data_IF_189787602869
#
_entry.id   IF_189787602869
#
_cell.length_a   1.000
_cell.length_b   1.000
_cell.length_c   1.000
_cell.angle_alpha   90.00
_cell.angle_beta   90.00
_cell.angle_gamma   90.00
#
_symmetry.space_group_name_H-M   'P 1'
#
loop_
_entity.id
_entity.type
_entity.pdbx_description
1 polymer ?
#
# COMPACT_ATOMS: atom_id res chain seq x y z
N UNK A 1 -17.75 7.25 -6.14
CA UNK A 1 -16.64 8.20 -6.74
C UNK A 1 -16.67 8.32 -7.68
N UNK A 2 -15.95 7.21 -8.55
CA UNK A 2 -15.54 7.28 -10.03
C UNK A 2 -16.84 7.06 -10.76
N UNK A 3 -18.21 6.26 -10.64
CA UNK A 3 -19.48 6.35 -11.02
C UNK A 3 -20.55 7.77 -11.14
N UNK A 4 -19.83 8.40 -10.31
CA UNK A 4 -20.31 9.89 -10.05
C UNK A 4 -19.74 10.52 -11.40
N UNK A 5 -18.71 10.38 -11.41
CA UNK A 5 -17.53 11.35 -12.25
C UNK A 5 -17.99 11.20 -13.23
N UNK A 6 -17.70 9.71 -14.19
CA UNK A 6 -17.55 9.20 -14.76
C UNK A 6 -19.13 8.90 -15.76
N UNK A 7 -19.95 9.15 -14.78
CA UNK A 7 -21.53 8.82 -15.30
C UNK A 7 -21.44 6.96 -15.32
N UNK A 8 -21.32 6.39 -14.94
CA UNK A 8 -20.97 5.25 -15.10
C UNK A 8 -19.93 4.14 -14.64
N UNK A 9 -20.29 3.10 -14.36
CA UNK A 9 -19.97 1.79 -13.29
C UNK A 9 -19.42 1.05 -14.43
N UNK A 10 -18.91 1.23 -15.98
CA UNK A 10 -18.26 0.02 -17.23
C UNK A 10 -17.16 0.07 -16.47
N UNK A 11 -16.64 -1.76 -16.46
CA UNK A 11 -15.39 -1.84 -16.03
C UNK A 11 -14.31 -0.93 -16.67
N UNK A 12 -14.10 -1.31 -17.75
CA UNK A 12 -13.23 -0.12 -18.86
C UNK A 12 -13.13 0.88 -18.44
N UNK A 13 -13.99 1.76 -18.25
CA UNK A 13 -13.84 2.96 -17.61
C UNK A 13 -13.34 3.06 -16.32
N UNK A 14 -13.85 2.35 -15.28
CA UNK A 14 -13.47 2.30 -14.04
C UNK A 14 -12.11 1.91 -13.80
N UNK A 15 -11.73 0.86 -14.46
CA UNK A 15 -10.03 0.29 -14.31
C UNK A 15 -9.28 1.34 -15.44
N UNK A 16 -9.46 1.98 -16.15
CA UNK A 16 -8.44 3.47 -16.99
C UNK A 16 -8.90 4.12 -15.72
N UNK A 17 -10.09 4.71 -14.88
CA UNK A 17 -9.84 5.77 -14.19
C UNK A 17 -8.93 5.84 -12.76
N UNK A 18 -9.20 4.17 -12.73
CA UNK A 18 -8.31 4.55 -11.26
C UNK A 18 -6.87 3.64 -11.85
N UNK A 19 -6.22 3.30 -12.71
CA UNK A 19 -5.12 2.94 -13.52
C UNK A 19 -4.71 1.35 -13.04
N UNK A 20 -5.69 0.48 -13.10
CA UNK A 20 -5.71 -0.50 -12.72
C UNK A 20 -5.88 -1.73 -14.27
N UNK A 21 -4.08 -0.98 -14.45
CA UNK A 21 -3.62 -1.21 -16.06
C UNK A 21 -2.88 -2.36 -15.76
N UNK A 22 -1.85 -3.44 -16.64
CA UNK A 22 -0.79 -3.74 -16.32
C UNK A 22 -0.08 -2.52 -16.42
N UNK A 23 1.82 -2.43 -15.74
CA UNK A 23 2.47 -1.10 -15.75
C UNK A 23 3.32 -1.34 -17.53
N UNK A 24 3.37 0.12 -17.86
CA UNK A 24 4.03 0.63 -19.31
C UNK A 24 5.19 0.69 -19.01
N UNK A 25 6.02 0.15 -19.57
CA UNK A 25 7.86 0.71 -19.65
C UNK A 25 7.83 2.34 -19.99
N UNK A 26 8.43 3.13 -19.28
CA UNK A 26 8.53 4.58 -19.83
C UNK A 26 9.69 4.36 -20.82
N UNK A 27 10.54 4.18 -20.84
CA UNK A 27 11.64 3.81 -21.81
C UNK A 27 11.02 3.28 -23.14
N UNK A 28 10.87 1.95 -23.37
CA UNK A 28 10.37 1.17 -24.64
C UNK A 28 8.89 1.21 -24.84
N UNK A 29 8.06 1.84 -24.04
CA UNK A 29 6.75 1.58 -24.07
C UNK A 29 5.97 0.32 -23.94
N UNK A 30 6.47 -0.87 -23.40
CA UNK A 30 6.33 -1.99 -23.35
C UNK A 30 5.12 -1.83 -22.18
N UNK A 31 4.12 -2.93 -22.27
CA UNK A 31 3.52 -3.37 -21.15
C UNK A 31 3.24 -4.86 -20.84
N UNK A 32 3.22 -4.56 -19.64
CA UNK A 32 3.40 -5.76 -18.31
C UNK A 32 4.64 -6.55 -18.87
N UNK A 33 4.58 -8.06 -18.91
CA UNK A 33 5.31 -9.21 -19.00
C UNK A 33 6.50 -8.58 -17.93
N UNK A 34 7.82 -8.66 -18.31
CA UNK A 34 9.53 -8.43 -17.63
C UNK A 34 8.60 -6.83 -17.02
N UNK A 35 8.56 -5.81 -17.42
CA UNK A 35 7.87 -4.39 -16.69
C UNK A 35 7.94 -4.94 -15.21
N UNK A 36 6.67 -6.25 -15.44
CA UNK A 36 6.87 -6.18 -13.40
C UNK A 36 7.73 -6.69 -12.74
N UNK A 37 9.07 -6.94 -13.19
CA UNK A 37 10.25 -7.32 -12.36
C UNK A 37 10.55 -6.19 -11.37
N UNK A 38 9.59 -4.77 -11.98
CA UNK A 38 10.25 -3.82 -10.89
C UNK A 38 9.76 -3.59 -9.73
N UNK A 39 8.37 -4.92 -9.37
CA UNK A 39 7.57 -4.65 -8.04
C UNK A 39 8.91 -5.80 -7.15
N UNK A 40 9.93 -6.25 -7.82
CA UNK A 40 10.63 -6.98 -6.87
C UNK A 40 11.74 -6.23 -5.79
N UNK A 41 12.44 -5.06 -6.66
CA UNK A 41 13.49 -4.30 -5.74
C UNK A 41 12.30 -3.41 -5.04
N UNK A 42 11.43 -2.63 -5.94
CA UNK A 42 10.09 -1.92 -5.25
C UNK A 42 9.93 -2.56 -3.82
N UNK A 43 9.86 -3.71 -3.60
CA UNK A 43 9.57 -4.49 -2.42
C UNK A 43 10.62 -4.19 -1.28
N UNK A 44 11.93 -4.64 -1.90
CA UNK A 44 13.02 -4.71 -1.45
C UNK A 44 13.34 -3.26 -0.46
N UNK A 45 13.05 -2.30 -1.41
CA UNK A 45 13.31 -1.09 -0.82
C UNK A 45 12.67 -0.50 -0.19
N UNK A 46 10.86 -0.93 -0.45
CA UNK A 46 10.04 -0.87 0.64
C UNK A 46 9.82 -1.71 2.15
N UNK A 47 10.54 -2.59 2.17
CA UNK A 47 10.88 -3.36 3.57
C UNK A 47 12.17 -2.36 4.08
N UNK A 48 13.29 -2.21 3.04
CA UNK A 48 14.20 -1.30 3.46
C UNK A 48 13.81 -0.32 4.50
N UNK A 49 12.97 0.51 3.73
CA UNK A 49 12.15 1.85 4.38
C UNK A 49 12.09 1.90 5.81
N UNK A 50 10.99 0.86 5.63
CA UNK A 50 10.40 0.48 7.31
C UNK A 50 11.26 0.01 7.49
N UNK A 51 12.53 -0.59 7.75
CA UNK A 51 13.73 -1.28 8.23
C UNK A 51 14.75 -0.02 9.26
N UNK A 52 14.50 1.07 8.22
CA UNK A 52 14.98 2.56 8.35
C UNK A 52 14.54 3.57 9.46
N UNK A 53 13.00 3.51 9.21
CA UNK A 53 12.21 4.31 10.00
C UNK A 53 11.80 3.45 11.47
N UNK A 54 12.15 2.12 11.74
CA UNK A 54 11.43 2.01 13.40
C UNK A 54 12.77 2.26 13.86
N UNK A 55 13.99 3.26 13.67
CA UNK A 55 14.60 3.68 14.80
C UNK A 55 13.92 5.00 14.78
N UNK A 56 12.17 5.70 14.76
CA UNK A 56 11.60 6.32 15.14
C UNK A 56 10.78 5.27 16.38
N UNK A 57 11.19 5.26 17.48
CA UNK A 57 10.60 3.76 18.18
C UNK A 57 8.93 4.71 18.29
N UNK A 58 7.62 3.64 17.90
CA UNK A 58 6.38 3.63 18.38
C UNK A 58 6.44 2.96 19.66
N UNK A 59 5.73 3.64 20.45
CA UNK A 59 5.35 3.64 21.77
C UNK A 59 5.04 1.93 21.76
N UNK A 60 5.59 0.98 22.77
CA UNK A 60 5.33 -0.39 23.39
C UNK A 60 4.03 -0.85 22.47
N UNK A 61 3.14 -0.38 23.39
CA UNK A 61 1.55 -0.79 23.90
C UNK A 61 1.00 -0.07 22.33
N UNK A 62 1.47 0.55 21.24
CA UNK A 62 0.98 0.80 19.86
C UNK A 62 2.03 -0.25 18.99
N UNK A 63 3.15 -0.82 19.15
CA UNK A 63 3.90 -1.90 18.36
C UNK A 63 3.06 -3.06 17.98
N UNK A 64 2.85 -3.34 16.90
CA UNK A 64 2.06 -4.58 16.38
C UNK A 64 3.26 -5.75 16.46
N UNK A 65 4.31 -5.69 16.57
CA UNK A 65 5.35 -6.91 16.29
C UNK A 65 5.47 -7.16 18.18
N UNK A 66 5.67 -6.26 19.12
CA UNK A 66 5.53 -5.98 20.33
C UNK A 66 4.17 -7.32 20.91
N UNK A 67 3.10 -6.92 20.09
CA UNK A 67 2.07 -7.71 20.17
C UNK A 67 2.20 -8.85 20.19
N UNK A 68 2.67 -9.21 18.90
CA UNK A 68 2.31 -11.08 18.65
C UNK A 68 3.59 -11.58 19.00
N UNK A 69 4.81 -10.98 19.89
CA UNK A 69 5.82 -11.79 20.41
C UNK A 69 5.09 -12.17 22.16
N UNK A 70 4.37 -11.20 22.23
CA UNK A 70 3.68 -11.12 23.66
C UNK A 70 3.21 -12.30 23.97
N UNK A 71 3.07 -13.33 25.24
CA UNK A 71 2.37 -14.46 25.64
C UNK A 71 1.34 -14.38 25.49
N UNK A 72 0.56 -13.18 25.93
CA UNK A 72 -1.04 -12.73 25.23
C UNK A 72 -1.38 -12.31 24.31
N UNK A 73 -0.78 -12.31 23.44
CA UNK A 73 -1.07 -12.34 22.09
C UNK A 73 -0.69 -13.69 21.31
N UNK A 74 -0.29 -14.92 21.87
CA UNK A 74 0.14 -15.56 21.39
C UNK A 74 -0.72 -16.50 21.75
N UNK A 75 -1.12 -16.53 23.17
CA UNK A 75 -2.27 -17.07 23.83
C UNK A 75 -3.54 -16.62 23.23
N UNK A 76 -3.90 -15.69 22.90
CA UNK A 76 -5.12 -14.79 22.11
C UNK A 76 -5.31 -14.92 20.66
N UNK A 77 -4.37 -15.99 19.85
CA UNK A 77 -4.14 -16.46 18.60
C UNK A 77 -4.46 -17.85 18.47
N UNK A 78 -3.92 -18.36 19.09
CA UNK A 78 -4.36 -19.64 19.15
C UNK A 78 -5.08 -20.52 19.23
N UNK A 79 -5.40 -21.14 17.70
CA UNK A 79 -6.82 -21.35 17.53
C UNK A 79 -7.54 -20.31 17.23
N UNK A 80 -7.49 -19.13 17.10
CA UNK A 80 -8.64 -18.12 17.05
C UNK A 80 -8.24 -18.21 15.05
N UNK A 81 -8.88 -19.22 14.24
CA UNK A 81 -9.33 -19.13 12.97
C UNK A 81 -10.39 -17.86 12.47
N UNK A 82 -11.19 -17.25 13.19
CA UNK A 82 -12.40 -16.60 13.27
C UNK A 82 -11.50 -15.22 13.05
N UNK A 83 -10.89 -14.80 14.36
CA UNK A 83 -10.01 -13.49 14.12
C UNK A 83 -8.82 -13.27 13.32
N UNK A 84 -8.09 -14.59 12.43
CA UNK A 84 -7.47 -14.55 11.31
C UNK A 84 -7.90 -14.06 10.25
N UNK A 85 -9.46 -14.97 9.92
CA UNK A 85 -10.51 -14.55 8.57
C UNK A 85 -10.84 -12.40 9.19
N UNK A 86 -10.88 -12.02 10.25
CA UNK A 86 -11.32 -10.92 10.43
C UNK A 86 -9.76 -9.65 9.98
N UNK A 87 -8.79 -10.64 10.83
CA UNK A 87 -7.31 -9.97 10.30
C UNK A 87 -7.03 -9.24 8.77
N UNK A 88 -7.70 -10.96 8.42
CA UNK A 88 -7.26 -10.65 6.41
C UNK A 88 -8.59 -9.88 6.15
N UNK A 89 -9.55 -9.62 6.22
CA UNK A 89 -10.58 -8.49 5.82
C UNK A 89 -10.08 -7.47 6.14
N UNK A 90 -9.34 -7.00 7.14
CA UNK A 90 -8.93 -5.61 7.60
C UNK A 90 -8.14 -5.36 6.81
N UNK A 91 -6.71 -6.23 6.35
CA UNK A 91 -5.91 -5.79 5.62
C UNK A 91 -5.97 -5.77 3.76
N UNK A 92 -7.42 -6.46 3.72
CA UNK A 92 -7.62 -6.17 2.22
C UNK A 92 -8.38 -4.47 2.06
N UNK A 93 -9.46 -4.25 3.14
CA UNK A 93 -10.02 -3.41 3.16
C UNK A 93 -9.13 -1.81 3.76
N UNK A 94 -7.84 -1.96 4.59
CA UNK A 94 -7.18 -0.87 4.73
C UNK A 94 -6.07 -0.63 3.74
N UNK A 95 -5.03 -2.21 3.37
CA UNK A 95 -4.20 -1.74 2.45
C UNK A 95 -4.75 -1.75 0.96
N UNK A 96 -5.57 -2.54 0.52
CA UNK A 96 -5.81 -2.50 -0.82
C UNK A 96 -6.54 -1.44 -1.32
N UNK A 97 -7.69 -1.63 -0.65
CA UNK A 97 -9.14 -0.54 -1.05
C UNK A 97 -8.64 0.81 -0.15
N UNK A 98 -8.77 1.27 0.54
CA UNK A 98 -8.53 2.10 1.84
C UNK A 98 -7.17 2.83 1.31
N UNK A 99 -6.14 2.56 1.22
CA UNK A 99 -4.48 2.99 0.91
C UNK A 99 -4.35 3.43 -0.44
N UNK A 100 -4.19 1.85 -0.80
CA UNK A 100 -3.70 2.34 -2.45
C UNK A 100 -4.59 1.88 -3.75
N UNK A 101 -5.56 1.83 -3.66
CA UNK A 101 -6.79 1.98 -4.41
C UNK A 101 -7.60 3.54 -3.85
N UNK A 102 -7.58 3.73 -3.07
CA UNK A 102 -7.90 5.44 -2.85
C UNK A 102 -6.33 6.33 -2.93
N UNK A 103 -5.75 6.31 -2.79
CA UNK A 103 -4.01 7.45 -2.95
C UNK A 103 -3.80 7.16 -4.42
N UNK A 104 -3.52 5.67 -4.55
CA UNK A 104 -2.30 5.58 -5.90
C UNK A 104 -3.61 5.13 -7.19
N UNK A 105 -4.73 4.80 -6.66
CA UNK A 105 -5.55 4.46 -8.12
C UNK A 105 -6.59 6.16 -7.99
N UNK A 106 -7.31 6.50 -6.85
CA UNK A 106 -8.14 7.50 -7.57
C UNK A 106 -7.74 8.96 -7.45
N UNK A 107 -6.55 9.21 -6.47
CA UNK A 107 -6.42 10.77 -5.92
C UNK A 107 -4.92 10.81 -7.09
N UNK A 108 -3.92 9.98 -6.91
CA UNK A 108 -2.88 10.39 -7.75
C UNK A 108 -3.30 10.51 -9.09
N UNK A 109 -4.05 10.05 -10.26
CA UNK A 109 -4.56 10.10 -11.34
C UNK A 109 -4.97 11.65 -11.90
N UNK A 110 -5.90 12.37 -10.66
CA UNK A 110 -6.15 13.66 -10.96
C UNK A 110 -5.47 14.53 -10.33
N UNK A 111 -4.33 14.31 -9.49
CA UNK A 111 -3.60 14.79 -9.01
C UNK A 111 -2.86 16.28 -9.89
N UNK A 112 -2.43 15.11 -11.02
CA UNK A 112 -1.73 15.91 -12.13
C UNK A 112 -2.18 16.91 -12.94
N UNK A 113 -3.49 17.51 -12.51
CA UNK A 113 -4.04 18.70 -13.05
C UNK A 113 -3.75 20.34 -12.08
N UNK A 114 -3.54 19.69 -10.66
CA UNK A 114 -3.27 20.72 -9.89
C UNK A 114 -1.52 20.54 -9.50
N UNK A 115 -1.13 19.68 -9.72
CA UNK A 115 0.16 19.55 -9.33
C UNK A 115 1.11 18.90 -10.18
N UNK A 116 0.72 19.07 -11.35
CA UNK A 116 1.57 18.76 -12.62
C UNK A 116 2.71 17.07 -12.67
N UNK A 117 3.88 17.40 -12.67
CA UNK A 117 5.01 16.79 -12.75
C UNK A 117 5.04 15.99 -10.95
N UNK A 118 4.94 17.11 -10.02
CA UNK A 118 5.01 16.68 -8.43
C UNK A 118 3.71 16.20 -8.20
N UNK A 119 2.72 15.76 -8.68
CA UNK A 119 1.57 15.08 -8.20
C UNK A 119 1.75 13.71 -7.12
N UNK A 120 2.46 12.98 -7.52
CA UNK A 120 2.96 11.87 -6.71
C UNK A 120 3.77 12.49 -5.29
N UNK A 121 4.71 13.67 -5.46
CA UNK A 121 5.20 13.92 -3.60
C UNK A 121 3.57 14.53 -2.76
N UNK A 122 2.73 15.44 -4.04
CA UNK A 122 1.81 15.52 -3.13
C UNK A 122 0.62 14.70 -2.69
N UNK A 123 0.62 13.85 -3.55
CA UNK A 123 -0.07 12.43 -2.92
C UNK A 123 0.63 11.94 -1.52
N UNK A 124 2.27 11.76 -1.72
CA UNK A 124 2.32 11.12 -0.84
C UNK A 124 2.36 11.58 0.24
N UNK A 125 3.28 13.27 0.27
CA UNK A 125 2.73 13.94 1.45
C UNK A 125 0.87 13.93 2.07
N UNK A 126 0.04 14.10 1.15
CA UNK A 126 -1.63 13.70 1.67
C UNK A 126 -1.17 12.33 2.08
N UNK A 127 -0.81 11.01 2.02
CA UNK A 127 -0.50 9.85 2.54
C UNK A 127 0.32 9.60 3.52
N UNK A 128 1.06 10.75 4.14
CA UNK A 128 1.77 10.97 5.19
C UNK A 128 0.95 12.01 6.11
N UNK A 129 -0.12 12.54 5.88
CA UNK A 129 -0.82 13.40 6.48
C UNK A 129 -2.17 12.61 6.92
N UNK A 130 -2.57 11.24 6.17
CA UNK A 130 -3.26 10.28 6.35
C UNK A 130 -3.06 9.77 8.04
N UNK A 131 -1.79 9.54 7.96
CA UNK A 131 -1.29 9.33 8.72
C UNK A 131 -0.95 9.75 10.30
N UNK A 132 -1.49 11.01 10.74
CA UNK A 132 -1.32 11.60 12.03
C UNK A 132 -2.15 10.93 12.99
N UNK A 133 -2.75 9.98 12.87
CA UNK A 133 -3.28 9.28 14.43
C UNK A 133 -2.15 8.17 14.57
N UNK A 134 -1.05 7.72 14.07
CA UNK A 134 0.34 7.02 14.36
C UNK A 134 1.70 7.95 13.61
N UNK A 135 1.98 9.40 14.32
CA UNK A 135 2.73 10.43 13.74
C UNK A 135 4.34 10.02 13.91
N UNK A 136 5.12 8.62 14.53
CA UNK A 136 5.83 7.72 14.61
C UNK A 136 6.14 6.82 13.05
N UNK A 137 4.87 6.54 12.37
CA UNK A 137 5.33 6.24 10.87
C UNK A 137 5.35 7.34 9.84
N UNK A 138 5.37 8.47 10.12
CA UNK A 138 5.39 9.57 9.42
C UNK A 138 6.47 9.73 8.58
N UNK A 139 7.79 9.26 9.08
CA UNK A 139 8.87 9.90 8.45
C UNK A 139 8.74 8.43 7.51
N UNK A 140 8.10 7.59 7.85
CA UNK A 140 8.39 5.99 7.21
C UNK A 140 7.63 6.39 5.52
N UNK A 141 6.34 6.50 6.03
CA UNK A 141 5.15 6.66 5.27
C UNK A 141 5.58 7.83 4.04
N UNK A 142 6.37 8.89 4.22
CA UNK A 142 7.52 10.27 3.57
C UNK A 142 8.17 9.55 2.51
N UNK A 143 8.86 8.66 3.21
CA UNK A 143 9.90 7.77 2.17
C UNK A 143 9.33 6.77 1.37
N UNK A 144 8.15 5.76 1.74
CA UNK A 144 7.51 4.86 0.84
C UNK A 144 6.79 5.78 -0.25
N UNK A 145 6.97 6.86 -0.56
CA UNK A 145 5.93 7.25 -1.81
C UNK A 145 6.93 7.26 -2.87
N UNK A 146 8.44 7.47 -2.74
CA UNK A 146 9.50 6.42 -3.96
C UNK A 146 9.31 5.03 -4.02
N UNK A 147 8.68 4.02 -3.28
CA UNK A 147 8.53 2.72 -3.38
C UNK A 147 6.74 2.29 -4.15
N UNK A 148 6.15 3.55 -3.50
CA UNK A 148 4.32 3.40 -4.10
C UNK A 148 4.02 4.83 -4.98
N UNK A 149 4.03 5.35 -4.77
CA UNK A 149 3.12 6.78 -5.48
C UNK A 149 4.31 6.95 -6.48
N UNK A 150 5.82 6.82 -6.14
CA UNK A 150 6.09 7.23 -7.86
C UNK A 150 6.29 6.60 -8.78
N UNK A 151 6.96 5.38 -8.44
CA UNK A 151 6.71 4.01 -9.23
C UNK A 151 5.17 4.06 -9.86
N UNK A 152 3.98 4.17 -9.25
CA UNK A 152 2.36 3.97 -9.72
C UNK A 152 2.47 5.11 -11.21
N UNK A 153 2.51 6.20 -10.47
CA UNK A 153 2.72 7.30 -11.49
C UNK A 153 3.52 6.90 -13.03
N UNK A 154 4.67 6.87 -12.43
CA UNK A 154 6.00 5.92 -13.08
C UNK A 154 5.94 5.05 -14.63
N UNK A 155 4.62 4.36 -14.00
CA UNK A 155 4.17 3.19 -14.82
C UNK A 155 3.10 2.86 -15.38
N UNK A 156 2.15 4.26 -14.79
CA UNK A 156 0.54 5.23 -14.92
C UNK A 156 -0.23 3.36 -14.34
N UNK A 157 0.82 2.53 -13.59
CA UNK A 157 -0.02 1.06 -13.03
C UNK A 157 -0.65 1.41 -11.59
N UNK A 158 -1.76 1.74 -10.78
CA UNK A 158 -1.99 1.40 -9.84
C UNK A 158 -1.28 0.23 -8.95
N UNK A 159 -2.05 -1.06 -9.42
CA UNK A 159 -1.36 -2.40 -9.48
C UNK A 159 0.35 -2.40 -8.88
N UNK A 160 1.02 -1.67 -9.25
CA UNK A 160 2.23 -1.37 -8.52
C UNK A 160 2.11 -1.19 -7.33
N UNK A 161 1.52 -0.36 -6.82
CA UNK A 161 1.18 0.48 -5.22
C UNK A 161 0.65 -0.39 -4.84
N UNK A 162 -0.25 -1.08 -5.16
CA UNK A 162 -0.93 -2.52 -5.26
C UNK A 162 -0.17 -3.56 -4.34
N UNK A 163 0.80 -4.01 -4.90
CA UNK A 163 0.89 -5.19 -4.62
C UNK A 163 2.41 -5.10 -4.04
N UNK A 164 3.35 -3.61 -4.23
CA UNK A 164 4.58 -3.45 -3.30
C UNK A 164 3.77 -3.31 -1.58
N UNK A 165 2.66 -2.53 -1.50
CA UNK A 165 2.20 -2.45 -0.24
C UNK A 165 1.79 -3.50 0.52
N UNK A 166 0.85 -4.59 -0.12
CA UNK A 166 0.17 -5.53 0.20
C UNK A 166 1.65 -6.51 0.30
N UNK A 167 2.53 -6.77 0.28
CA UNK A 167 3.77 -7.57 0.38
C UNK A 167 4.16 -7.40 1.82
N UNK A 168 3.38 -6.48 2.84
CA UNK A 168 3.82 -6.74 4.02
C UNK A 168 2.58 -7.03 4.52
N UNK A 169 0.82 -6.86 4.26
CA UNK A 169 0.12 -7.49 4.97
C UNK A 169 0.56 -9.15 4.49
N UNK A 170 0.72 -9.68 3.42
CA UNK A 170 0.71 -10.79 2.96
C UNK A 170 1.61 -11.86 3.50
N UNK A 171 3.11 -10.90 4.51
CA UNK A 171 3.77 -11.40 4.97
C UNK A 171 3.47 -11.56 6.85
N UNK A 172 2.43 -10.63 6.80
CA UNK A 172 1.76 -10.50 8.29
C UNK A 172 0.79 -11.47 8.15
N UNK A 173 0.06 -11.87 7.26
CA UNK A 173 -1.04 -12.91 6.86
C UNK A 173 -0.20 -14.33 7.51
N UNK A 174 0.92 -14.45 6.74
CA UNK A 174 1.56 -15.99 6.92
C UNK A 174 2.42 -15.94 8.73
N UNK A 175 2.61 -14.75 8.69
CA UNK A 175 3.04 -14.86 10.46
C UNK A 175 1.91 -15.10 11.56
N UNK A 176 0.72 -14.24 11.31
CA UNK A 176 0.34 -14.68 12.13
C UNK A 176 -0.79 -15.89 11.84
N UNK A 177 -0.61 -16.59 10.99
CA UNK A 177 -1.02 -17.73 11.12
C UNK A 177 -0.40 -19.14 11.42
N UNK A 178 1.41 -18.66 11.40
CA UNK A 178 1.72 -19.78 12.30
C UNK A 178 1.92 -19.56 13.78
N UNK A 179 0.93 -18.68 14.04
CA UNK A 179 0.82 -17.95 15.70
C UNK A 179 -1.14 -18.71 16.01
N UNK A 180 -1.63 -19.08 14.91
CA UNK A 180 -3.22 -19.59 14.79
C UNK A 180 -2.97 -20.99 14.74
N UNK A 181 -2.27 -21.65 14.11
CA UNK A 181 -1.90 -22.75 13.72
C UNK A 181 -1.25 -23.87 14.47
#
# INVERSE_FOLDING_TARGET
LVGREQRTLRWSTVREALWLRSPRSPRSGRIGGRVWLVVIPLIVAFTAVQELVAIVAAPENRDFATLLESDAGKAFLDGAFGWYGLILVMFLFNTVLGEELLFRGYLLPRMNGAFGRRDWVANGLLFAGYHLHVPWAIPGTLLEMFTTAYPTKRYRSAWIGIAVHSAQSVFLGILILTLVA
#
